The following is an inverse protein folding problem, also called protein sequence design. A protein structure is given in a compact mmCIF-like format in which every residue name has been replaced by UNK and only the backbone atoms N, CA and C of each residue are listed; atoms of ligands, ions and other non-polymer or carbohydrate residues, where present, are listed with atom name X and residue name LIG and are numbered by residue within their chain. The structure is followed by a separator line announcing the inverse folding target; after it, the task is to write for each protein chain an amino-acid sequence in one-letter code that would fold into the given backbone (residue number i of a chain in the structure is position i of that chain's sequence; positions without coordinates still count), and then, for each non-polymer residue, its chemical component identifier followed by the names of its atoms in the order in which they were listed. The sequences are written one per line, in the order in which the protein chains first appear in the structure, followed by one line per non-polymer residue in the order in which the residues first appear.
data_IF_096953192881
#
_entry.id   IF_096953192881
#
_cell.length_a   1.000
_cell.length_b   1.000
_cell.length_c   1.000
_cell.angle_alpha   90.00
_cell.angle_beta   90.00
_cell.angle_gamma   90.00
#
_symmetry.space_group_name_H-M   'P 1'
#
loop_
_entity.id
_entity.type
_entity.pdbx_description
1 polymer ?
#
# COMPACT_ATOMS: atom_id res chain seq x y z
N UNK A 1 -24.94 2.61 -25.28
CA UNK A 1 -23.22 3.49 -25.04
C UNK A 1 -22.82 2.75 -23.63
N UNK A 2 -21.99 1.76 -23.83
CA UNK A 2 -21.50 0.61 -22.74
C UNK A 2 -21.34 1.62 -21.46
N UNK A 3 -22.43 1.12 -20.43
CA UNK A 3 -21.30 1.40 -19.21
C UNK A 3 -20.41 0.45 -18.78
N UNK A 4 -19.41 0.83 -18.65
CA UNK A 4 -17.73 0.85 -17.97
C UNK A 4 -18.61 0.83 -16.22
N UNK A 5 -19.07 -0.51 -15.94
CA UNK A 5 -18.18 -0.33 -13.95
C UNK A 5 -17.40 0.22 -13.78
N UNK A 6 -17.05 1.21 -13.36
CA UNK A 6 -15.83 1.21 -12.53
C UNK A 6 -15.74 0.64 -11.53
N UNK A 7 -15.22 -0.08 -11.20
CA UNK A 7 -15.13 -0.98 -9.76
C UNK A 7 -14.75 0.07 -8.74
N UNK A 8 -15.35 -0.15 -8.16
CA UNK A 8 -14.57 0.79 -6.55
C UNK A 8 -13.35 0.33 -6.47
N UNK A 9 -12.87 1.02 -5.54
CA UNK A 9 -11.02 1.12 -5.09
C UNK A 9 -11.57 -0.07 -3.56
N UNK A 10 -13.43 -0.04 -2.88
CA UNK A 10 -13.33 -0.96 -2.13
C UNK A 10 -13.17 -2.65 -2.99
N UNK A 11 -14.13 -2.32 -4.06
CA UNK A 11 -14.22 -3.68 -5.00
C UNK A 11 -12.85 -4.61 -5.01
N UNK A 12 -11.97 -3.07 -5.42
CA UNK A 12 -10.38 -3.88 -5.92
C UNK A 12 -9.57 -4.70 -4.56
N UNK A 13 -9.85 -3.67 -3.34
CA UNK A 13 -9.09 -4.12 -2.21
C UNK A 13 -9.70 -5.69 -1.66
N UNK A 14 -11.04 -5.83 -1.66
CA UNK A 14 -11.56 -6.81 -1.18
C UNK A 14 -11.09 -7.93 -2.21
N UNK A 15 -10.58 -7.60 -3.63
CA UNK A 15 -10.20 -9.54 -4.44
C UNK A 15 -9.55 -9.02 -3.77
N UNK A 16 -8.02 -8.49 -4.19
CA UNK A 16 -7.03 -8.45 -3.67
C UNK A 16 -6.99 -9.59 -2.33
N UNK A 17 -7.60 -9.10 -1.05
CA UNK A 17 -7.71 -9.68 0.21
C UNK A 17 -8.47 -11.37 0.17
N UNK A 18 -9.02 -11.14 -0.86
CA UNK A 18 -9.91 -12.53 -1.05
C UNK A 18 -8.50 -14.02 -1.65
N UNK A 19 -7.81 -13.30 -2.81
CA UNK A 19 -6.69 -13.32 -3.19
C UNK A 19 -5.67 -14.13 -2.71
N UNK A 20 -5.23 -13.48 -1.63
CA UNK A 20 -4.20 -13.61 -0.65
C UNK A 20 -4.18 -14.15 0.80
N UNK A 21 -5.75 -14.57 1.35
CA UNK A 21 -6.55 -15.39 2.32
C UNK A 21 -6.57 -16.00 1.50
N UNK A 22 -6.71 -16.91 0.57
CA UNK A 22 -7.38 -17.86 -0.59
C UNK A 22 -5.85 -18.56 -1.25
N UNK A 23 -4.66 -17.78 -0.39
CA UNK A 23 -3.12 -18.41 -1.33
C UNK A 23 -2.20 -19.16 -0.46
N UNK A 24 -2.78 -19.65 0.66
CA UNK A 24 -2.16 -19.98 1.70
C UNK A 24 -0.47 -19.65 1.99
N UNK A 25 -0.04 -18.51 1.60
CA UNK A 25 1.87 -18.53 1.23
C UNK A 25 1.81 -17.39 2.44
N UNK A 26 0.94 -16.83 3.13
CA UNK A 26 1.41 -16.02 4.33
C UNK A 26 0.43 -16.97 5.64
N UNK A 27 1.43 -16.33 6.77
CA UNK A 27 0.90 -17.75 8.12
C UNK A 27 0.11 -16.34 8.93
N UNK A 28 0.42 -15.15 9.00
CA UNK A 28 -0.07 -13.71 9.39
C UNK A 28 0.44 -12.61 8.28
N UNK A 29 -0.57 -12.88 7.59
CA UNK A 29 -0.12 -11.38 6.14
C UNK A 29 -0.72 -10.20 6.82
N UNK A 30 0.39 -9.15 6.98
CA UNK A 30 -0.46 -7.66 6.86
C UNK A 30 -0.55 -7.17 5.66
N UNK A 31 -0.99 -6.15 4.97
CA UNK A 31 -1.19 -5.27 3.83
C UNK A 31 -0.32 -3.72 3.80
N UNK A 32 0.54 -4.01 3.00
CA UNK A 32 1.38 -2.40 3.50
C UNK A 32 0.36 -1.85 2.49
N UNK A 33 0.49 -1.91 1.16
CA UNK A 33 -0.34 -1.43 0.11
C UNK A 33 -0.82 -1.98 -1.17
N UNK A 34 -1.84 -1.64 -1.87
CA UNK A 34 -2.07 -2.22 -2.63
C UNK A 34 -2.22 -1.42 -3.94
N UNK A 35 -1.58 -1.83 -4.99
CA UNK A 35 -1.85 -1.11 -6.30
C UNK A 35 -2.34 -1.76 -7.46
N UNK A 36 -2.49 -0.47 -8.49
CA UNK A 36 -3.51 -1.49 -9.64
C UNK A 36 -3.23 -0.72 -11.04
N UNK A 37 -3.14 -1.53 -12.19
CA UNK A 37 -3.31 -1.36 -13.16
C UNK A 37 -3.92 -2.00 -14.27
N UNK A 38 -4.93 -1.33 -15.12
CA UNK A 38 -5.87 -1.97 -16.08
C UNK A 38 -5.20 -2.11 -17.46
N UNK A 39 -5.13 -3.32 -17.82
CA UNK A 39 -4.48 -3.08 -18.92
C UNK A 39 -4.72 -4.55 -20.01
N UNK A 40 -5.99 -3.73 -21.32
CA UNK A 40 -6.65 -4.53 -21.83
C UNK A 40 -7.83 -4.87 -21.48
N UNK A 41 -8.70 -3.77 -20.53
CA UNK A 41 -9.26 -4.56 -19.60
C UNK A 41 -9.78 -5.02 -18.36
N UNK A 42 -8.39 -5.75 -18.13
CA UNK A 42 -7.81 -6.76 -16.96
C UNK A 42 -7.16 -5.94 -16.03
N UNK A 43 -7.95 -5.88 -14.66
CA UNK A 43 -6.91 -5.66 -13.45
C UNK A 43 -5.32 -6.56 -13.57
N UNK A 44 -4.60 -5.72 -12.84
CA UNK A 44 -3.24 -6.10 -12.62
C UNK A 44 -2.46 -5.94 -11.54
N UNK A 45 -2.78 -6.30 -10.03
CA UNK A 45 -2.49 -6.13 -9.16
C UNK A 45 -1.04 -6.12 -8.57
N UNK A 46 -0.11 -5.86 -7.36
CA UNK A 46 0.96 -5.74 -6.72
C UNK A 46 0.34 -5.34 -5.53
N UNK A 47 0.79 -6.45 -4.83
CA UNK A 47 0.55 -5.91 -3.31
C UNK A 47 1.70 -6.06 -2.44
N UNK A 48 1.88 -5.47 -1.53
CA UNK A 48 2.97 -5.72 -0.19
C UNK A 48 2.37 -6.19 0.55
N UNK A 49 3.21 -7.56 1.23
CA UNK A 49 2.57 -8.27 2.58
C UNK A 49 4.10 -8.15 3.62
N UNK A 50 3.74 -7.37 4.65
CA UNK A 50 4.97 -8.05 5.77
C UNK A 50 3.99 -9.30 7.02
N UNK A 51 5.23 -9.96 7.62
CA UNK A 51 4.48 -10.36 8.70
C UNK A 51 4.73 -9.65 10.13
N UNK A 52 3.59 -9.64 10.20
CA UNK A 52 3.48 -8.89 11.71
C UNK A 52 4.10 -9.44 13.18
N UNK A 53 5.06 -10.55 12.82
CA UNK A 53 5.90 -11.01 13.80
C UNK A 53 7.26 -11.13 13.32
N UNK A 54 7.49 -10.85 12.28
CA UNK A 54 8.64 -10.87 11.29
C UNK A 54 8.68 -9.95 10.60
N UNK A 55 9.18 -8.82 10.56
CA UNK A 55 9.05 -8.02 9.46
C UNK A 55 10.11 -8.53 8.12
N UNK A 56 11.37 -9.28 8.70
CA UNK A 56 12.37 -9.39 7.51
C UNK A 56 11.45 -10.61 6.45
N UNK A 57 10.76 -11.01 6.83
CA UNK A 57 9.08 -11.55 6.42
C UNK A 57 8.46 -11.15 5.23
N UNK A 58 8.98 -10.12 4.74
CA UNK A 58 7.98 -9.33 3.38
C UNK A 58 8.47 -9.75 2.46
N UNK A 59 7.15 -9.93 1.94
CA UNK A 59 6.68 -10.13 -0.10
C UNK A 59 6.19 -9.21 -0.81
N UNK A 60 6.40 -9.11 -1.89
CA UNK A 60 5.72 -8.45 -3.16
C UNK A 60 4.62 -9.58 -3.33
N UNK A 61 3.48 -9.77 -3.03
CA UNK A 61 2.43 -10.58 -3.99
C UNK A 61 1.69 -9.72 -5.39
N UNK A 62 1.90 -10.75 -6.42
CA UNK A 62 1.49 -10.62 -7.67
C UNK A 62 0.52 -11.91 -7.77
N UNK A 63 -0.90 -11.36 -8.07
CA UNK A 63 -1.76 -13.11 -8.44
C UNK A 63 -1.97 -13.16 -9.61
N UNK A 64 -1.64 -12.84 -10.43
CA UNK A 64 -1.61 -12.91 -11.98
C UNK A 64 -0.29 -13.37 -12.80
N UNK A 65 0.48 -12.98 -11.74
CA UNK A 65 2.13 -13.47 -11.87
C UNK A 65 2.58 -15.15 -11.76
N UNK A 66 3.53 -15.39 -12.50
CA UNK A 66 4.33 -17.09 -12.53
C UNK A 66 4.40 -17.48 -11.23
N UNK A 67 5.48 -16.09 -10.67
CA UNK A 67 5.79 -16.46 -9.04
C UNK A 67 4.86 -15.06 -8.34
N UNK A 68 3.82 -15.90 -7.39
CA UNK A 68 2.64 -15.25 -7.43
C UNK A 68 3.15 -14.18 -6.18
N UNK A 69 4.57 -14.81 -5.72
CA UNK A 69 5.01 -13.87 -4.21
C UNK A 69 6.69 -13.80 -4.57
N UNK A 70 7.38 -12.89 -3.72
CA UNK A 70 8.52 -13.00 -4.03
C UNK A 70 8.84 -11.83 -2.72
N UNK A 71 10.30 -12.77 -2.61
CA UNK A 71 10.44 -11.47 -1.33
C UNK A 71 10.98 -10.55 -1.36
N UNK A 72 11.09 -9.46 -0.76
CA UNK A 72 11.63 -8.32 -1.21
C UNK A 72 12.72 -7.63 -0.90
N UNK A 73 13.76 -8.40 -0.28
CA UNK A 73 15.09 -8.72 -0.70
C UNK A 73 15.68 -9.18 -2.13
N UNK A 74 14.37 -9.98 -2.58
CA UNK A 74 14.85 -10.49 -3.93
C UNK A 74 14.20 -9.26 -5.34
N UNK A 75 13.92 -7.93 -4.94
CA UNK A 75 13.24 -7.02 -5.54
C UNK A 75 14.69 -6.60 -6.92
N UNK A 76 14.27 -6.47 -7.65
CA UNK A 76 15.17 -5.67 -8.72
C UNK A 76 14.72 -4.51 -9.46
N UNK A 77 14.98 -2.80 -9.67
CA UNK A 77 14.78 -2.26 -10.22
C UNK A 77 14.73 -2.35 -11.95
N UNK A 78 13.83 -2.03 -12.62
CA UNK A 78 13.92 -2.95 -14.12
C UNK A 78 14.94 -1.82 -15.19
N UNK A 79 15.29 -0.75 -14.23
CA UNK A 79 15.88 0.28 -15.15
C UNK A 79 17.32 0.38 -14.32
N UNK A 80 18.08 0.57 -15.48
CA UNK A 80 19.80 0.76 -14.69
C UNK A 80 19.73 1.89 -14.03
N UNK A 81 19.61 2.92 -14.63
CA UNK A 81 19.65 4.31 -14.41
C UNK A 81 18.86 4.18 -12.61
N UNK A 82 17.92 3.97 -12.35
CA UNK A 82 17.71 3.66 -10.85
C UNK A 82 18.85 2.66 -9.55
N UNK A 83 18.98 1.53 -10.52
CA UNK A 83 20.18 1.01 -9.87
C UNK A 83 21.49 1.89 -9.12
N UNK A 84 21.80 2.87 -10.14
CA UNK A 84 22.68 3.41 -9.92
C UNK A 84 22.23 4.59 -8.92
N UNK A 85 21.49 5.01 -8.82
CA UNK A 85 21.08 6.48 -7.81
C UNK A 85 20.48 5.66 -6.36
N UNK A 86 19.84 4.42 -6.36
CA UNK A 86 19.75 3.82 -4.81
C UNK A 86 19.32 2.67 -4.97
N UNK A 87 19.35 2.09 -3.73
CA UNK A 87 19.60 0.63 -3.25
C UNK A 87 18.29 0.17 -3.73
N UNK A 88 18.16 -1.26 -3.84
CA UNK A 88 17.07 -1.39 -4.42
C UNK A 88 16.17 -1.90 -2.63
N UNK A 89 14.78 -1.82 -2.45
CA UNK A 89 14.15 -1.38 -1.29
C UNK A 89 12.13 -1.45 -2.51
N UNK A 90 11.26 -1.53 -1.00
CA UNK A 90 9.81 -1.84 -1.79
C UNK A 90 9.65 -0.21 -1.75
N UNK A 91 10.01 0.67 -1.37
CA UNK A 91 9.48 2.04 -1.64
C UNK A 91 9.87 2.33 -2.81
N UNK A 92 11.47 2.54 -3.69
CA UNK A 92 11.87 2.87 -4.75
C UNK A 92 10.86 1.94 -6.09
N UNK A 93 10.69 0.77 -5.81
CA UNK A 93 9.76 -0.46 -6.10
C UNK A 93 8.10 0.59 -6.74
N UNK A 94 7.75 0.82 -5.31
CA UNK A 94 6.37 1.55 -5.21
C UNK A 94 6.19 2.35 -5.72
N UNK A 95 7.41 3.64 -6.10
CA UNK A 95 7.42 4.72 -6.74
C UNK A 95 7.66 4.23 -8.77
N UNK A 96 8.49 3.15 -8.85
CA UNK A 96 8.71 3.00 -10.14
C UNK A 96 7.43 2.23 -10.99
N UNK A 97 6.22 1.43 -9.88
CA UNK A 97 5.22 1.11 -10.54
C UNK A 97 4.15 2.20 -10.25
N UNK A 98 4.30 3.56 -9.96
CA UNK A 98 3.48 4.52 -10.00
C UNK A 98 3.55 5.17 -11.42
N UNK A 99 5.23 5.17 -11.65
CA UNK A 99 6.09 6.16 -12.49
C UNK A 99 5.33 4.73 -14.12
N UNK A 100 5.18 3.84 -14.01
CA UNK A 100 4.14 3.14 -14.95
C UNK A 100 3.15 3.02 -15.00
N UNK A 101 2.20 3.88 -14.34
CA UNK A 101 0.77 4.01 -14.57
C UNK A 101 -0.06 2.82 -13.48
N UNK A 102 0.69 2.50 -12.33
CA UNK A 102 -0.41 1.99 -11.30
C UNK A 102 -0.66 2.47 -10.24
N UNK A 103 -1.88 2.75 -10.13
CA UNK A 103 -2.83 3.39 -9.34
C UNK A 103 -2.95 2.93 -7.65
N UNK A 104 -3.07 3.40 -6.65
CA UNK A 104 -3.10 3.06 -5.55
C UNK A 104 -4.37 2.74 -5.07
N UNK A 105 -4.66 2.01 -4.40
CA UNK A 105 -6.14 1.09 -4.22
C UNK A 105 -5.89 1.65 -2.26
N UNK A 106 -4.61 1.06 -1.67
CA UNK A 106 -4.57 1.03 -0.49
C UNK A 106 -3.15 1.15 0.28
N UNK A 107 -2.89 1.86 1.06
CA UNK A 107 -1.33 2.13 1.32
C UNK A 107 -1.29 2.30 3.14
N UNK A 108 -0.70 1.80 3.93
CA UNK A 108 -1.21 1.93 5.25
C UNK A 108 -0.20 2.74 5.72
N UNK A 109 -0.83 3.88 6.83
CA UNK A 109 -0.01 4.47 7.22
C UNK A 109 1.51 4.24 7.28
N UNK A 110 1.73 3.46 7.91
CA UNK A 110 3.60 3.15 8.13
C UNK A 110 4.42 2.93 6.98
N UNK A 111 3.66 2.44 5.60
CA UNK A 111 4.15 2.47 4.44
C UNK A 111 4.25 3.85 4.19
N UNK A 112 3.24 5.00 4.31
CA UNK A 112 3.49 6.17 3.71
C UNK A 112 4.36 7.40 3.91
N UNK A 113 5.01 6.53 5.55
CA UNK A 113 6.01 7.25 6.43
C UNK A 113 6.86 6.50 5.68
N UNK A 114 7.70 5.19 5.79
CA UNK A 114 8.93 4.52 5.16
C UNK A 114 8.86 5.37 3.70
N UNK A 115 7.55 5.23 2.62
CA UNK A 115 7.72 5.87 1.30
C UNK A 115 8.16 7.48 1.33
N UNK A 116 8.07 8.48 2.64
CA UNK A 116 8.05 9.59 2.73
C UNK A 116 9.91 9.69 2.91
N UNK A 117 10.14 8.70 3.96
CA UNK A 117 11.71 8.65 4.41
C UNK A 117 12.53 8.14 3.08
N UNK A 118 11.96 7.41 2.48
CA UNK A 118 12.82 7.28 1.16
C UNK A 118 12.93 8.64 0.37
N UNK A 119 12.06 9.46 0.29
CA UNK A 119 11.66 10.49 -0.61
C UNK A 119 12.87 11.74 -0.06
N UNK A 120 12.65 11.61 1.57
CA UNK A 120 13.79 12.48 1.91
C UNK A 120 15.03 12.08 1.90
N UNK A 121 14.98 10.52 2.07
CA UNK A 121 16.96 10.86 1.80
C UNK A 121 17.52 10.62 0.55
N UNK A 122 16.27 10.40 -0.37
CA UNK A 122 17.05 10.73 -1.88
C UNK A 122 16.10 11.76 -2.79
N UNK A 123 16.38 13.34 -1.76
CA UNK A 123 15.46 14.22 -2.38
C UNK A 123 15.92 14.85 -3.33
N UNK A 124 17.17 14.65 -3.80
CA UNK A 124 18.23 15.39 -4.99
C UNK A 124 18.40 14.23 -5.98
N UNK A 125 17.94 13.16 -5.90
CA UNK A 125 17.38 12.13 -7.07
C UNK A 125 16.39 11.98 -7.48
N UNK A 126 15.49 11.95 -6.52
CA UNK A 126 14.25 11.34 -6.52
C UNK A 126 13.09 11.84 -7.71
N UNK A 127 13.30 12.78 -8.38
CA UNK A 127 12.70 13.53 -9.76
C UNK A 127 12.68 12.79 -10.53
N UNK A 128 13.95 11.47 -10.94
CA UNK A 128 13.49 10.64 -11.90
C UNK A 128 12.44 9.22 -11.87
N UNK A 129 11.57 9.77 -10.57
CA UNK A 129 10.83 9.02 -10.64
C UNK A 129 9.32 9.80 -10.97
N UNK A 130 9.53 10.93 -11.38
CA UNK A 130 8.69 12.31 -11.73
C UNK A 130 7.13 12.57 -11.70
N UNK A 131 6.65 11.54 -12.79
CA UNK A 131 5.02 10.91 -12.48
C UNK A 131 4.56 10.40 -11.97
N UNK A 132 5.67 9.71 -11.23
CA UNK A 132 5.08 8.73 -9.93
C UNK A 132 4.91 9.32 -8.75
N UNK A 133 6.22 10.37 -8.48
CA UNK A 133 6.11 10.93 -7.32
C UNK A 133 5.08 12.14 -7.34
N UNK A 134 5.01 12.76 -8.38
CA UNK A 134 4.00 13.74 -8.87
C UNK A 134 2.47 12.90 -8.25
N UNK A 135 1.81 11.67 -8.64
CA UNK A 135 1.16 11.01 -8.57
C UNK A 135 0.55 10.45 -7.18
N UNK A 136 1.94 10.01 -6.38
CA UNK A 136 2.17 9.69 -5.32
C UNK A 136 1.77 11.20 -4.08
N UNK A 137 2.26 12.11 -4.46
CA UNK A 137 1.89 13.46 -3.60
C UNK A 137 0.17 14.09 -4.01
N UNK A 138 -0.09 14.14 -5.53
CA UNK A 138 -1.24 14.87 -5.98
C UNK A 138 -2.44 13.68 -4.58
N UNK A 139 -1.79 12.33 -4.52
CA UNK A 139 -2.72 11.45 -3.84
C UNK A 139 -2.86 11.68 -2.79
N UNK A 140 -1.41 11.72 -2.06
CA UNK A 140 -1.67 12.23 -0.51
C UNK A 140 -2.43 13.11 -0.26
N UNK A 141 -2.37 14.69 -1.00
CA UNK A 141 -3.05 15.80 -1.06
C UNK A 141 -4.42 15.28 -1.13
N UNK A 142 -4.97 14.20 -2.05
CA UNK A 142 -6.34 14.31 -2.23
C UNK A 142 -7.62 13.57 -1.30
N UNK A 143 -6.81 12.79 -0.22
CA UNK A 143 -6.69 12.11 0.55
C UNK A 143 -6.93 13.21 2.13
N UNK A 144 -5.93 14.18 2.02
CA UNK A 144 -5.71 14.99 2.96
C UNK A 144 -4.43 14.34 4.08
N UNK A 145 -3.56 13.54 3.55
CA UNK A 145 -2.46 13.58 4.20
C UNK A 145 -1.34 14.30 4.32
N UNK A 146 -0.83 15.03 5.54
CA UNK A 146 0.00 16.04 5.46
C UNK A 146 0.96 15.54 6.25
N UNK A 147 2.45 16.23 5.60
CA UNK A 147 3.59 16.21 6.49
C UNK A 147 3.35 16.11 8.16
N UNK A 148 2.73 17.52 8.73
CA UNK A 148 2.38 17.70 9.99
C UNK A 148 1.37 16.12 10.63
N UNK A 149 0.89 15.60 10.05
CA UNK A 149 0.46 14.26 10.07
C UNK A 149 1.36 12.97 10.59
N UNK A 150 1.92 12.59 9.61
CA UNK A 150 2.46 11.95 9.41
C UNK A 150 4.41 12.07 10.46
N UNK A 151 4.56 13.47 10.47
CA UNK A 151 5.51 13.59 11.95
C UNK A 151 4.89 13.50 12.91
N UNK A 152 3.75 13.23 13.22
CA UNK A 152 2.78 13.33 14.66
C UNK A 152 2.50 11.82 14.67
N UNK A 153 2.74 11.28 13.75
CA UNK A 153 2.32 9.52 13.95
C UNK A 153 4.08 9.09 13.98
N UNK A 154 4.89 9.48 12.93
CA UNK A 154 6.48 8.76 13.13
C UNK A 154 6.90 9.28 14.12
N UNK A 155 6.75 10.12 15.13
CA UNK A 155 7.18 10.64 16.07
C UNK A 155 8.31 11.67 15.54
N UNK A 156 8.87 11.68 14.23
CA UNK A 156 9.82 12.25 13.45
C UNK A 156 9.42 13.43 12.57
N UNK A 157 10.31 14.25 12.24
CA UNK A 157 10.06 15.22 11.08
C UNK A 157 10.09 14.96 9.40
N UNK A 158 9.14 15.33 8.85
CA UNK A 158 8.77 15.25 7.51
C UNK A 158 8.87 16.95 6.58
N UNK A 159 9.54 16.98 5.45
CA UNK A 159 9.22 18.04 4.67
C UNK A 159 7.91 17.94 4.57
N UNK A 160 7.84 19.21 3.82
CA UNK A 160 6.53 19.68 3.02
C UNK A 160 6.56 19.60 1.94
N UNK A 161 6.61 18.00 1.13
CA UNK A 161 6.78 17.32 0.22
C UNK A 161 5.68 17.66 -0.79
N UNK A 162 4.40 17.85 -0.35
CA UNK A 162 2.93 18.24 -1.25
C UNK A 162 3.30 19.75 -1.76
N UNK A 163 4.07 20.86 -1.30
CA UNK A 163 4.36 21.88 -0.94
C UNK A 163 5.63 21.96 -2.43
N UNK A 164 6.47 21.11 -2.02
CA UNK A 164 7.63 20.66 -2.51
C UNK A 164 7.81 20.60 -4.19
N UNK A 165 6.51 19.11 -4.14
CA UNK A 165 6.53 18.90 -5.39
C UNK A 165 5.72 19.61 -6.71
N UNK A 166 3.88 19.63 -5.72
CA UNK A 166 3.05 20.57 -6.46
C UNK A 166 2.90 21.69 -6.57
N UNK A 167 3.39 22.46 -5.26
CA UNK A 167 3.63 24.17 -5.54
C UNK A 167 2.33 24.32 -4.19
N UNK A 168 1.13 23.19 -4.16
CA UNK A 168 0.40 23.00 -3.31
C UNK A 168 0.32 23.78 -1.63
N UNK A 169 -0.55 24.02 -1.07
CA UNK A 169 -0.45 24.52 0.19
C UNK A 169 -1.62 23.97 0.88
N UNK A 170 -0.71 22.99 1.83
CA UNK A 170 -1.88 22.09 2.75
C UNK A 170 -2.46 22.98 4.26
N UNK A 171 -3.76 23.18 3.84
CA UNK A 171 -4.32 23.97 5.10
C UNK A 171 -4.99 23.32 5.63
N UNK A 172 -4.36 22.93 7.11
CA UNK A 172 -5.12 22.35 8.13
C UNK A 172 -6.27 22.95 8.47
N UNK A 173 -7.62 22.16 7.71
CA UNK A 173 -8.69 21.72 8.60
C UNK A 173 -8.80 20.41 9.57
N UNK A 174 -7.71 20.28 10.36
CA UNK A 174 -7.39 19.00 10.81
C UNK A 174 -8.54 18.31 11.27
N UNK A 175 -9.68 19.13 11.77
CA UNK A 175 -10.86 18.15 12.19
C UNK A 175 -11.60 17.22 11.91
N UNK A 176 -12.18 17.77 10.47
CA UNK A 176 -13.14 17.08 9.44
C UNK A 176 -12.48 16.22 8.28
N UNK A 177 -11.13 16.59 8.52
CA UNK A 177 -10.11 15.99 7.48
C UNK A 177 -10.05 14.72 8.51
N UNK A 178 -9.37 14.41 9.37
CA UNK A 178 -8.80 13.71 10.43
C UNK A 178 -10.26 12.96 10.95
N UNK A 179 -11.70 13.25 11.05
CA UNK A 179 -12.30 12.37 11.02
C UNK A 179 -12.81 11.41 10.12
N UNK A 180 -13.30 12.27 8.79
CA UNK A 180 -12.65 12.11 7.76
C UNK A 180 -12.32 10.30 7.35
N UNK A 181 -10.73 10.65 7.41
CA UNK A 181 -9.72 9.88 7.47
C UNK A 181 -9.74 8.64 8.47
N UNK A 182 -10.17 8.76 9.51
CA UNK A 182 -10.29 8.11 10.53
C UNK A 182 -11.68 7.66 10.83
N UNK A 183 -12.82 7.93 10.04
CA UNK A 183 -13.71 7.05 9.56
C UNK A 183 -13.57 6.61 8.39
N UNK A 184 -12.87 6.42 7.50
CA UNK A 184 -13.09 5.86 6.42
C UNK A 184 -11.93 4.77 6.59
N UNK A 185 -10.37 5.02 7.02
CA UNK A 185 -9.76 4.10 7.75
C UNK A 185 -10.28 3.17 8.60
N UNK A 186 -10.99 3.83 9.89
CA UNK A 186 -11.80 2.63 10.47
C UNK A 186 -12.81 1.63 10.37
N UNK A 187 -13.43 2.23 8.66
CA UNK A 187 -14.18 1.08 7.88
C UNK A 187 -13.20 0.04 7.20
N UNK A 188 -11.93 1.09 6.41
CA UNK A 188 -11.02 -0.05 6.19
C UNK A 188 -10.76 -0.94 7.24
N UNK A 189 -10.16 -0.20 8.29
CA UNK A 189 -9.63 -1.14 9.53
C UNK A 189 -10.71 -1.40 9.92
N UNK A 190 -11.66 -1.49 10.32
CA UNK A 190 -12.75 -2.31 11.14
C UNK A 190 -13.55 -3.37 10.25
N UNK A 191 -13.41 -3.27 8.99
CA UNK A 191 -13.22 -4.41 7.86
C UNK A 191 -12.19 -5.46 7.89
N UNK A 192 -10.93 -4.86 7.86
CA UNK A 192 -9.72 -5.67 8.05
C UNK A 192 -9.40 -6.65 9.73
N UNK A 193 -9.50 -5.45 10.38
CA UNK A 193 -9.92 -6.10 11.87
C UNK A 193 -11.04 -7.34 11.99
N UNK A 194 -12.08 -7.01 11.59
CA UNK A 194 -13.27 -7.67 11.39
C UNK A 194 -12.64 -9.15 10.86
N UNK A 195 -12.01 -9.09 9.27
CA UNK A 195 -11.69 -10.34 9.31
C UNK A 195 -10.44 -10.61 9.32
N UNK A 196 -9.96 -9.72 10.21
CA UNK A 196 -8.55 -10.97 10.45
C UNK A 196 -9.25 -11.54 12.24
N UNK A 197 -9.83 -10.58 13.02
CA UNK A 197 -10.73 -11.53 13.58
C UNK A 197 -11.37 -12.71 13.55
N UNK A 198 -12.20 -12.99 12.46
CA UNK A 198 -12.94 -13.73 12.03
C UNK A 198 -11.64 -15.12 11.78
N UNK A 199 -10.95 -14.25 10.75
CA UNK A 199 -10.00 -15.65 10.19
C UNK A 199 -9.49 -16.30 11.44
N UNK A 200 -8.58 -15.25 12.67
CA UNK A 200 -8.33 -16.22 13.64
C UNK A 200 -9.16 -16.94 14.53
N UNK A 201 -10.62 -16.55 14.85
CA UNK A 201 -11.29 -17.35 15.64
C UNK A 201 -11.88 -18.76 14.81
N UNK A 202 -12.05 -18.24 13.07
CA UNK A 202 -12.22 -20.03 12.42
C UNK A 202 -10.87 -20.55 12.44
N UNK A 203 -9.54 -20.50 12.83
CA UNK A 203 -8.81 -20.85 12.94
C UNK A 203 -8.26 -21.70 14.05
N UNK A 204 -8.63 -20.57 15.53
CA UNK A 204 -8.26 -21.53 17.03
C UNK A 204 -10.04 -22.08 17.32
N UNK A 205 -11.06 -22.00 16.26
CA UNK A 205 -12.16 -23.01 16.14
C UNK A 205 -11.63 -24.53 16.26
N UNK A 206 -10.52 -25.19 16.36
CA UNK A 206 -10.13 -26.64 16.45
C UNK A 206 -11.71 -27.13 16.85
N UNK A 207 -12.57 -27.55 16.08
CA UNK A 207 -13.20 -29.01 16.08
C UNK A 207 -13.10 -29.42 17.76
N UNK A 208 -13.53 -29.35 18.19
CA UNK A 208 -14.58 -30.18 19.74
C UNK A 208 -15.56 -30.87 18.21
N UNK A 209 -15.40 -32.41 18.36
CA UNK A 209 -15.83 -33.07 17.88
C UNK A 209 -16.70 -33.48 18.70
N UNK A 210 -18.04 -33.29 18.48
CA UNK A 210 -18.82 -34.35 18.37
C UNK A 210 -18.63 -35.21 17.27
N UNK A 211 -18.66 -36.36 17.88
CA UNK A 211 -19.08 -37.54 17.14
C UNK A 211 -18.52 -38.79 17.90
N UNK A 212 -19.80 -39.63 18.43
CA UNK A 212 -19.45 -40.69 19.59
C UNK A 212 -18.88 -42.33 18.21
N UNK A 213 -18.47 -42.51 19.19
CA UNK A 213 -17.99 -43.67 19.02
C UNK A 213 -17.65 -44.79 20.25
#
# INVERSE_FOLDING_TARGET
MKIMIFKTRVEHLENVLNEIGNSNLYEYPHVDFVLVKEINGKDYYTAGISNEINPDESFLFRPKARAKSIPIQNLRYEKQEYKKLFKECIEGYVLQQMQKGYKIIYMSIDFHIELWGFIDNYYHSIDIFDDGLIYYMSFCYGIGLTSTFLSHYSCGYFPDFIHDFLGEVTFESSKELVKTMIESNNRMITSLELRNELCYKILDGRTENEESS
#
